data_IF_985018624743
#
_entry.id   IF_985018624743
#
_cell.length_a   1.000
_cell.length_b   1.000
_cell.length_c   1.000
_cell.angle_alpha   90.00
_cell.angle_beta   90.00
_cell.angle_gamma   90.00
#
_symmetry.space_group_name_H-M   'P 1'
#
loop_
_entity.id
_entity.type
_entity.pdbx_description
1 polymer ?
#
# COMPACT_ATOMS: atom_id res chain seq x y z
N UNK A 1 -2.47 -17.05 0.17
CA UNK A 1 -2.91 -18.24 -1.06
C UNK A 1 -2.78 -17.21 -2.30
N UNK A 2 -2.54 -17.97 -3.41
CA UNK A 2 -1.98 -16.99 -4.58
C UNK A 2 -3.60 -16.80 -5.50
N UNK A 3 -3.75 -15.60 -5.60
CA UNK A 3 -5.62 -15.27 -6.44
C UNK A 3 -5.49 -16.07 -7.55
N UNK A 4 -6.93 -16.34 -6.98
CA UNK A 4 -7.59 -18.08 -8.46
C UNK A 4 -8.57 -16.68 -9.16
N UNK A 5 -7.87 -15.64 -9.95
CA UNK A 5 -8.59 -15.03 -10.57
C UNK A 5 -7.60 -13.56 -11.03
N UNK A 6 -8.23 -12.90 -12.28
CA UNK A 6 -7.10 -11.77 -12.61
C UNK A 6 -7.60 -10.52 -11.56
N UNK A 7 -6.94 -10.10 -11.35
CA UNK A 7 -6.78 -8.79 -10.58
C UNK A 7 -7.74 -7.97 -11.30
N UNK A 8 -8.56 -7.01 -10.40
CA UNK A 8 -8.91 -5.72 -11.65
C UNK A 8 -7.56 -4.59 -12.05
N UNK A 9 -7.30 -4.19 -13.03
CA UNK A 9 -6.29 -3.87 -13.55
C UNK A 9 -6.37 -2.51 -12.99
N UNK A 10 -5.44 -1.65 -12.87
CA UNK A 10 -5.42 -0.79 -12.26
C UNK A 10 -6.11 -0.25 -11.17
N UNK A 11 -6.33 -0.98 -10.33
CA UNK A 11 -7.33 -1.03 -9.40
C UNK A 11 -6.09 -0.52 -8.41
N UNK A 12 -6.46 0.71 -7.24
CA UNK A 12 -5.50 0.91 -6.43
C UNK A 12 -6.58 0.67 -4.47
N UNK A 13 -5.47 0.62 -3.78
CA UNK A 13 -6.16 0.29 -2.26
C UNK A 13 -5.59 1.09 -1.11
N UNK A 14 -5.78 1.34 -0.25
CA UNK A 14 -5.33 1.54 0.76
C UNK A 14 -5.91 1.02 1.96
N UNK A 15 -5.62 0.52 2.82
CA UNK A 15 -6.49 0.02 4.57
C UNK A 15 -5.51 0.54 5.87
N UNK A 16 -6.36 1.60 6.30
CA UNK A 16 -6.13 1.92 7.60
C UNK A 16 -7.06 2.70 8.33
N UNK A 17 -7.04 3.22 9.53
CA UNK A 17 -7.44 3.69 10.24
C UNK A 17 -7.43 5.16 9.59
N UNK A 18 -8.48 5.82 9.22
CA UNK A 18 -8.97 7.35 8.54
C UNK A 18 -8.35 8.44 9.92
N UNK A 19 -7.26 8.41 10.30
CA UNK A 19 -6.29 9.65 10.95
C UNK A 19 -5.43 10.30 10.10
N UNK A 20 -5.11 11.66 10.78
CA UNK A 20 -4.40 12.23 10.24
C UNK A 20 -2.72 11.98 10.10
N UNK A 21 -1.94 10.40 10.97
CA UNK A 21 -0.75 10.23 11.01
C UNK A 21 -0.59 9.21 9.48
N UNK A 22 -1.72 9.12 8.80
CA UNK A 22 -2.43 8.16 7.79
C UNK A 22 -1.99 8.80 6.85
N UNK A 23 -2.23 10.48 6.64
CA UNK A 23 -2.02 11.25 5.29
C UNK A 23 -2.80 10.69 3.96
N UNK A 24 -4.44 9.89 4.17
CA UNK A 24 -5.23 9.52 2.97
C UNK A 24 -5.33 10.91 2.07
N UNK A 25 -5.35 11.97 2.58
CA UNK A 25 -5.73 12.99 1.77
C UNK A 25 -4.48 13.66 0.85
N UNK A 26 -3.23 12.96 1.16
CA UNK A 26 -2.23 13.16 0.14
C UNK A 26 -2.40 12.32 -0.79
N UNK A 27 -2.57 11.02 -0.50
CA UNK A 27 -3.03 9.54 -1.71
C UNK A 27 -3.89 9.75 -2.57
N UNK A 28 -5.21 10.57 -1.90
CA UNK A 28 -5.79 11.41 -2.78
C UNK A 28 -6.05 12.31 -3.84
N UNK A 29 -4.98 13.36 -3.21
CA UNK A 29 -3.87 14.19 -4.58
C UNK A 29 -3.20 13.57 -5.55
N UNK A 30 -2.39 12.82 -4.69
CA UNK A 30 -1.71 11.91 -5.70
C UNK A 30 -2.62 10.86 -6.67
N UNK A 31 -3.65 10.22 -6.27
CA UNK A 31 -3.98 9.29 -7.14
C UNK A 31 -5.32 10.19 -7.97
N UNK A 32 -5.55 11.39 -7.91
CA UNK A 32 -6.01 12.63 -9.05
C UNK A 32 -5.26 12.90 -9.70
N UNK A 33 -3.67 13.11 -9.65
CA UNK A 33 -2.90 13.22 -10.62
C UNK A 33 -2.51 12.15 -11.38
N UNK A 34 -2.56 11.10 -10.88
CA UNK A 34 -2.02 9.86 -11.70
C UNK A 34 -3.23 9.45 -12.32
N UNK A 35 -4.36 9.41 -11.93
CA UNK A 35 -5.55 9.84 -12.98
C UNK A 35 -6.11 10.75 -14.18
N UNK A 36 -4.98 11.53 -14.14
CA UNK A 36 -4.88 12.67 -15.66
C UNK A 36 -4.10 11.74 -16.18
N UNK A 37 -3.15 10.86 -16.67
CA UNK A 37 -2.20 10.43 -16.95
C UNK A 37 -2.52 9.25 -17.22
N UNK A 38 -3.88 8.32 -16.47
CA UNK A 38 -4.20 6.91 -16.91
C UNK A 38 -5.30 6.97 -16.24
N UNK A 39 -6.26 7.23 -16.89
CA UNK A 39 -7.74 7.23 -16.52
C UNK A 39 -8.92 5.85 -16.36
N UNK A 40 -7.74 5.17 -16.38
CA UNK A 40 -8.67 3.72 -16.00
C UNK A 40 -8.24 3.68 -14.14
N UNK A 41 -7.50 3.90 -13.98
CA UNK A 41 -7.00 4.13 -12.49
C UNK A 41 -8.21 4.40 -11.60
N UNK A 42 -7.86 3.65 -10.39
CA UNK A 42 -9.49 3.64 -9.35
C UNK A 42 -8.71 3.33 -8.36
N UNK A 43 -9.15 4.16 -6.79
CA UNK A 43 -8.66 4.09 -5.70
C UNK A 43 -9.95 3.97 -4.74
N UNK A 44 -9.83 2.49 -3.97
CA UNK A 44 -10.34 2.23 -2.64
C UNK A 44 -10.08 2.60 -1.51
N UNK A 45 -10.70 2.94 -0.49
CA UNK A 45 -9.60 3.47 0.86
C UNK A 45 -10.57 2.99 1.65
N UNK A 46 -9.66 1.58 2.43
CA UNK A 46 -10.69 1.00 3.68
C UNK A 46 -10.44 1.63 5.10
N UNK A 47 -11.10 1.39 5.67
CA UNK A 47 -11.16 2.51 7.32
C UNK A 47 -12.37 3.22 7.37
N UNK A 48 -12.14 3.06 8.96
CA UNK A 48 -13.04 3.93 9.72
C UNK A 48 -11.78 4.91 10.58
N UNK A 49 -12.92 6.08 10.78
CA UNK A 49 -11.79 7.17 11.51
C UNK A 49 -11.85 8.38 11.51
N UNK A 50 -11.41 9.89 12.54
CA UNK A 50 -12.39 10.99 12.47
C UNK A 50 -11.94 11.78 11.21
N UNK A 51 -11.30 11.47 10.44
CA UNK A 51 -11.15 12.24 9.25
C UNK A 51 -12.02 12.21 7.88
N UNK A 52 -13.16 11.13 8.21
CA UNK A 52 -13.96 10.10 7.02
C UNK A 52 -14.74 11.77 6.35
N UNK A 53 -15.08 12.21 7.41
CA UNK A 53 -15.88 13.82 6.84
C UNK A 53 -14.86 14.92 5.74
N UNK A 54 -13.89 14.89 6.16
CA UNK A 54 -13.00 15.84 5.47
C UNK A 54 -12.62 15.04 4.83
N UNK A 55 -12.36 13.83 4.07
CA UNK A 55 -12.08 13.19 2.98
C UNK A 55 -12.96 12.90 1.87
N UNK A 56 -14.03 12.83 2.44
CA UNK A 56 -15.59 12.72 1.75
C UNK A 56 -15.84 14.04 0.94
N UNK A 57 -15.30 15.41 2.03
CA UNK A 57 -15.28 16.75 1.34
C UNK A 57 -13.89 16.89 0.12
N UNK A 58 -13.20 15.96 0.42
CA UNK A 58 -11.49 16.78 -0.58
C UNK A 58 -12.14 15.85 -1.94
N UNK A 59 -12.18 14.48 -1.62
CA UNK A 59 -13.04 13.87 -2.75
C UNK A 59 -13.50 14.87 -3.79
N UNK A 60 -15.01 14.87 -3.26
CA UNK A 60 -16.04 15.97 -3.88
C UNK A 60 -15.65 17.47 -4.85
N UNK A 61 -14.60 18.12 -3.78
CA UNK A 61 -13.36 19.53 -4.42
C UNK A 61 -12.91 19.18 -5.48
N UNK A 62 -12.45 17.59 -5.80
CA UNK A 62 -11.12 17.54 -6.81
C UNK A 62 -12.43 16.47 -7.72
N UNK A 63 -13.72 16.73 -7.58
CA UNK A 63 -14.51 16.03 -8.81
C UNK A 63 -14.05 14.42 -8.75
N UNK A 64 -13.73 13.76 -7.97
CA UNK A 64 -12.67 12.38 -8.18
C UNK A 64 -14.03 10.98 -7.86
N UNK A 65 -15.43 11.50 -7.46
CA UNK A 65 -15.84 10.23 -6.53
C UNK A 65 -16.28 9.16 -7.79
N UNK A 66 -16.49 9.60 -9.07
CA UNK A 66 -16.64 8.22 -9.79
C UNK A 66 -15.33 7.25 -9.59
N UNK A 67 -14.21 7.90 -9.21
CA UNK A 67 -13.26 6.32 -9.24
C UNK A 67 -12.25 6.84 -8.14
N UNK A 68 -12.38 7.29 -6.90
CA UNK A 68 -11.92 7.41 -5.36
C UNK A 68 -13.42 6.89 -4.21
N UNK A 69 -13.31 6.10 -3.51
CA UNK A 69 -14.38 5.72 -2.75
C UNK A 69 -13.95 5.20 -1.60
N UNK A 70 -14.37 5.81 -0.27
CA UNK A 70 -14.19 5.17 0.85
C UNK A 70 -15.22 4.34 1.42
N UNK A 71 -14.78 3.29 1.35
CA UNK A 71 -15.22 2.06 1.61
C UNK A 71 -15.82 1.49 3.07
N UNK A 72 -15.46 2.20 3.85
CA UNK A 72 -15.21 1.75 5.45
C UNK A 72 -14.51 0.51 5.75
N UNK A 73 -14.95 0.28 6.85
CA UNK A 73 -14.35 -1.33 7.77
C UNK A 73 -15.08 -2.28 6.70
N UNK A 74 -14.28 -3.34 6.29
CA UNK A 74 -14.36 -4.46 6.12
C UNK A 74 -13.29 -5.68 6.46
N UNK A 75 -13.82 -7.09 6.17
CA UNK A 75 -12.82 -7.88 6.81
C UNK A 75 -11.98 -7.97 5.44
N UNK A 76 -10.69 -7.89 5.75
CA UNK A 76 -9.58 -7.62 4.79
C UNK A 76 -9.18 -9.05 4.14
N UNK A 77 -9.21 -10.26 4.50
CA UNK A 77 -8.39 -10.98 3.88
C UNK A 77 -8.93 -11.44 2.63
N UNK A 78 -10.29 -10.92 2.33
CA UNK A 78 -10.39 -11.57 0.47
C UNK A 78 -10.31 -10.18 -0.27
N UNK A 79 -10.02 -9.13 0.19
CA UNK A 79 -9.93 -7.87 -0.38
C UNK A 79 -9.15 -7.39 -0.91
N UNK A 80 -7.72 -7.69 -0.63
CA UNK A 80 -6.43 -7.48 -1.09
C UNK A 80 -6.20 -7.83 -2.42
N UNK A 81 -6.51 -9.29 -2.78
CA UNK A 81 -6.28 -9.95 -3.91
C UNK A 81 -7.06 -9.07 -5.33
N UNK A 82 -8.08 -8.37 -4.94
CA UNK A 82 -8.85 -7.79 -6.25
C UNK A 82 -8.46 -6.35 -6.45
N UNK A 83 -7.10 -6.29 -6.25
CA UNK A 83 -6.67 -5.04 -6.33
C UNK A 83 -5.02 -5.31 -7.35
N UNK A 84 -4.35 -4.37 -7.76
CA UNK A 84 -3.58 -3.85 -8.55
C UNK A 84 -1.57 -3.70 -7.41
N UNK A 85 -2.34 -2.81 -6.42
CA UNK A 85 -1.10 -1.94 -6.05
C UNK A 85 -1.96 -1.73 -4.70
N UNK A 86 -1.45 -1.28 -3.66
CA UNK A 86 -1.62 -0.64 -2.16
C UNK A 86 -0.61 0.45 -2.22
N UNK A 87 -1.03 1.13 -1.28
CA UNK A 87 -0.77 2.79 -1.24
C UNK A 87 -0.59 3.08 0.13
N UNK A 88 0.47 3.81 0.10
CA UNK A 88 0.89 3.96 1.85
C UNK A 88 1.20 5.23 1.97
N UNK A 89 0.98 6.72 2.79
CA UNK A 89 1.47 7.51 2.94
C UNK A 89 1.87 8.05 4.50
N UNK A 90 1.76 6.71 5.08
CA UNK A 90 1.93 7.35 6.92
C UNK A 90 3.37 7.61 6.96
N UNK A 91 3.83 8.51 7.82
CA UNK A 91 4.87 9.31 7.86
C UNK A 91 5.38 8.21 9.42
N UNK A 92 4.79 7.34 10.07
CA UNK A 92 5.26 6.53 10.65
C UNK A 92 4.67 5.32 10.75
N UNK A 93 5.13 4.59 10.29
CA UNK A 93 5.14 2.92 10.83
C UNK A 93 5.52 1.95 11.53
N UNK A 94 5.54 1.59 12.66
CA UNK A 94 5.94 0.82 13.53
C UNK A 94 6.54 -0.89 12.50
N UNK A 95 5.63 -1.62 12.49
CA UNK A 95 5.61 -3.24 11.90
C UNK A 95 5.27 -3.09 10.22
N UNK A 96 3.60 -2.33 10.48
CA UNK A 96 3.25 -2.55 9.05
C UNK A 96 2.40 -4.04 8.70
N UNK A 97 1.67 -4.10 10.18
CA UNK A 97 0.71 -5.29 9.45
C UNK A 97 -0.06 -5.00 8.30
N UNK A 98 -1.03 -4.21 7.44
CA UNK A 98 -1.19 -4.01 6.50
C UNK A 98 -0.73 -4.30 5.23
N UNK A 99 0.76 -3.78 5.47
CA UNK A 99 1.42 -3.71 4.44
C UNK A 99 2.09 -5.38 4.06
N UNK A 100 2.27 -5.90 5.03
CA UNK A 100 2.53 -7.83 5.35
C UNK A 100 1.53 -8.64 4.76
N UNK A 101 0.13 -7.53 5.11
CA UNK A 101 -0.73 -8.04 4.44
C UNK A 101 -0.83 -7.81 3.06
N UNK A 102 -0.53 -6.76 2.60
CA UNK A 102 -0.67 -6.35 1.40
C UNK A 102 0.46 -7.09 0.49
N UNK A 103 1.50 -7.38 1.23
CA UNK A 103 2.70 -8.62 0.00
C UNK A 103 2.35 -9.62 -0.05
N UNK A 104 1.62 -9.97 0.91
CA UNK A 104 1.09 -11.57 1.44
C UNK A 104 0.16 -11.92 0.56
N UNK A 105 -0.60 -11.04 0.16
CA UNK A 105 -1.45 -11.37 -1.35
C UNK A 105 -1.14 -10.91 -2.71
N UNK A 106 0.42 -10.76 -2.47
CA UNK A 106 1.14 -10.42 -3.99
C UNK A 106 1.05 -9.27 -4.61
N UNK A 107 0.36 -8.01 -3.98
CA UNK A 107 0.46 -6.55 -3.81
C UNK A 107 2.12 -5.92 -4.04
N UNK A 108 2.20 -5.14 -4.93
CA UNK A 108 3.47 -4.21 -5.15
C UNK A 108 2.70 -2.96 -3.87
N UNK A 109 3.74 -2.26 -3.69
CA UNK A 109 3.41 -0.97 -2.68
C UNK A 109 4.17 0.08 -2.70
N UNK A 110 3.29 1.29 -3.33
CA UNK A 110 3.77 2.42 -2.73
C UNK A 110 4.19 3.32 -1.77
N UNK A 111 4.92 3.64 -1.23
CA UNK A 111 5.06 4.38 0.17
C UNK A 111 6.24 5.03 0.11
N UNK A 112 6.34 5.62 0.94
CA UNK A 112 7.14 6.88 1.87
C UNK A 112 8.55 6.27 2.54
N UNK A 113 9.70 6.16 2.64
CA UNK A 113 11.42 5.15 3.27
C UNK A 113 11.25 6.52 4.49
N UNK A 114 9.83 5.59 5.42
CA UNK A 114 9.82 5.39 6.67
C UNK A 114 9.91 4.68 7.25
N UNK A 115 11.15 4.84 8.76
CA UNK A 115 11.43 3.96 9.57
C UNK A 115 10.06 3.41 10.26
N UNK A 116 9.90 1.76 10.22
CA UNK A 116 10.70 0.84 10.26
C UNK A 116 9.42 0.08 9.25
N UNK A 117 8.53 0.05 8.94
CA UNK A 117 7.46 -0.68 7.96
C UNK A 117 7.74 -0.74 6.59
N UNK A 118 7.71 0.79 5.98
CA UNK A 118 7.65 0.49 4.67
C UNK A 118 9.18 -0.35 3.94
N UNK A 119 10.23 0.14 4.30
CA UNK A 119 11.59 0.25 3.56
C UNK A 119 11.83 -1.88 4.14
N UNK A 120 10.61 -2.72 4.95
CA UNK A 120 10.88 -3.47 5.37
C UNK A 120 9.90 -4.35 4.19
N UNK A 121 9.03 -4.22 3.92
CA UNK A 121 8.01 -4.54 2.58
C UNK A 121 8.07 -4.58 1.44
N UNK A 122 9.14 -2.93 0.80
CA UNK A 122 9.04 -2.42 -0.25
C UNK A 122 10.60 -2.83 -0.99
N UNK A 123 10.59 -3.38 -2.00
CA UNK A 123 12.23 -3.49 -2.55
C UNK A 123 12.00 -2.54 -3.58
N UNK A 124 12.30 -1.43 -3.51
CA UNK A 124 12.79 -0.22 -4.59
C UNK A 124 13.10 -0.69 -6.19
N UNK A 125 12.09 -0.41 -6.74
CA UNK A 125 12.01 -0.52 -8.50
C UNK A 125 11.87 -2.29 -8.53
N UNK A 126 11.40 -2.91 -7.59
CA UNK A 126 11.09 -4.72 -7.59
C UNK A 126 9.86 -5.12 -7.74
N UNK A 127 9.19 -4.94 -6.56
CA UNK A 127 8.06 -4.85 -6.18
C UNK A 127 7.11 -3.67 -5.62
N UNK A 128 7.46 -2.42 -6.21
CA UNK A 128 6.81 -1.07 -5.89
C UNK A 128 7.56 0.27 -5.58
N UNK A 129 7.82 0.95 -5.36
CA UNK A 129 8.37 2.03 -4.71
C UNK A 129 8.55 2.45 -3.25
N UNK A 130 9.43 3.25 -3.22
CA UNK A 130 10.27 4.26 -1.88
C UNK A 130 10.63 5.34 -2.43
N UNK A 131 9.15 6.26 -1.69
CA UNK A 131 9.38 8.26 -2.04
C UNK A 131 10.39 8.22 -0.75
N UNK A 132 11.72 8.98 -1.49
CA UNK A 132 12.54 9.54 -0.17
C UNK A 132 12.17 10.06 0.88
N UNK A 133 11.32 11.34 0.86
CA UNK A 133 10.75 11.87 1.95
C UNK A 133 9.49 12.09 1.74
N UNK A 134 8.78 12.69 2.95
CA UNK A 134 7.17 12.94 3.13
C UNK A 134 7.94 14.51 3.13
N UNK A 135 7.49 15.62 2.18
CA UNK A 135 7.55 16.90 2.16
C UNK A 135 6.42 17.51 2.58
N UNK A 136 5.56 17.40 3.29
CA UNK A 136 4.34 18.28 3.45
C UNK A 136 4.74 20.19 3.44
N UNK A 137 5.84 20.47 3.27
CA UNK A 137 6.07 21.84 3.10
C UNK A 137 5.79 22.71 1.35
N UNK A 138 5.64 21.30 0.58
CA UNK A 138 5.65 21.20 -0.91
C UNK A 138 5.02 20.08 -0.83
N UNK A 139 3.71 20.12 -0.94
CA UNK A 139 2.44 18.89 -0.92
C UNK A 139 2.45 18.85 -2.37
N UNK A 140 2.28 19.41 -2.97
CA UNK A 140 1.76 19.77 -4.99
C UNK A 140 3.62 18.88 -5.37
N UNK A 141 4.72 19.01 -5.24
CA UNK A 141 5.81 18.09 -5.76
C UNK A 141 6.03 16.78 -5.09
N UNK A 142 5.47 17.12 -3.64
CA UNK A 142 5.56 15.49 -3.16
C UNK A 142 4.40 14.64 -3.82
N UNK A 143 3.01 15.06 -4.13
CA UNK A 143 1.96 14.50 -4.55
C UNK A 143 1.85 14.08 -6.11
N UNK A 144 2.92 14.64 -7.11
CA UNK A 144 3.53 14.81 -7.93
C UNK A 144 4.34 13.69 -8.38
N UNK A 145 5.46 13.43 -7.38
CA UNK A 145 6.16 12.50 -7.36
C UNK A 145 5.85 11.19 -7.33
N UNK A 146 4.63 10.79 -5.95
CA UNK A 146 4.10 10.02 -5.70
C UNK A 146 3.12 9.68 -6.97
N UNK A 147 2.08 10.72 -7.69
CA UNK A 147 1.52 10.38 -8.68
C UNK A 147 2.33 9.63 -9.97
N UNK A 148 4.17 10.02 -10.41
CA UNK A 148 4.81 9.32 -11.34
C UNK A 148 5.26 8.01 -11.15
N UNK A 149 5.42 7.63 -9.58
CA UNK A 149 5.64 6.23 -9.26
C UNK A 149 4.45 5.20 -9.31
N UNK A 150 2.98 6.15 -9.12
CA UNK A 150 1.90 5.27 -9.35
C UNK A 150 1.84 4.63 -10.88
N UNK A 151 1.99 6.04 -12.09
CA UNK A 151 2.12 5.58 -13.52
C UNK A 151 3.36 4.92 -14.00
N UNK A 152 4.47 5.00 -13.31
CA UNK A 152 5.52 3.59 -13.76
C UNK A 152 5.20 2.58 -13.21
N UNK A 153 4.79 2.31 -12.39
CA UNK A 153 4.37 1.05 -11.50
C UNK A 153 3.25 -0.15 -13.01
N UNK A 154 2.64 0.64 -13.30
CA UNK A 154 1.28 0.15 -14.46
C UNK A 154 2.26 0.35 -15.85
N UNK A 155 3.06 1.18 -16.47
CA UNK A 155 3.48 1.22 -17.27
C UNK A 155 4.79 0.51 -17.58
N UNK A 156 5.58 0.62 -16.48
CA UNK A 156 7.34 -0.13 -17.20
C UNK A 156 7.25 -1.88 -15.96
N UNK A 157 6.12 -1.84 -15.75
CA UNK A 157 6.33 -3.09 -15.03
C UNK A 157 5.47 -4.24 -15.44
N UNK A 158 5.59 -5.10 -15.25
CA UNK A 158 4.41 -6.45 -15.23
C UNK A 158 3.63 -6.55 -13.70
N UNK A 159 2.70 -6.82 -13.95
CA UNK A 159 2.24 -7.10 -12.57
C UNK A 159 2.39 -8.47 -12.12
N UNK A 160 2.63 -9.44 -13.00
CA UNK A 160 3.27 -11.10 -12.37
C UNK A 160 4.61 -10.65 -11.61
N UNK A 161 5.47 -10.24 -12.69
CA UNK A 161 6.71 -9.83 -12.00
C UNK A 161 6.69 -8.86 -10.54
N UNK A 162 6.26 -7.66 -10.10
CA UNK A 162 5.66 -7.30 -8.86
C UNK A 162 5.32 -8.02 -8.16
N UNK A 163 4.44 -8.91 -8.61
CA UNK A 163 3.60 -10.08 -7.49
C UNK A 163 4.47 -10.96 -7.13
N UNK A 164 5.30 -11.27 -7.60
CA UNK A 164 6.03 -12.97 -7.33
C UNK A 164 7.18 -11.94 -6.62
N UNK A 165 7.85 -10.90 -6.57
CA UNK A 165 8.59 -10.22 -5.56
C UNK A 165 7.77 -9.95 -4.23
N UNK A 166 6.67 -9.64 -4.18
CA UNK A 166 5.86 -9.50 -3.23
C UNK A 166 5.78 -10.64 -2.74
N UNK A 167 5.42 -11.47 -2.56
CA UNK A 167 5.40 -12.87 -1.69
C UNK A 167 6.52 -13.31 -1.35
N UNK A 168 7.65 -13.13 -2.65
CA UNK A 168 9.16 -13.61 -1.68
C UNK A 168 9.09 -12.69 -0.67
N UNK A 169 9.02 -11.31 -0.72
CA UNK A 169 9.07 -10.36 0.75
C UNK A 169 8.22 -10.63 1.52
N UNK A 170 7.48 -11.19 1.56
CA UNK A 170 6.58 -11.95 2.41
C UNK A 170 6.71 -13.23 2.52
N UNK A 171 7.30 -14.01 2.00
CA UNK A 171 7.77 -15.65 2.66
C UNK A 171 9.02 -15.83 3.94
N UNK A 172 9.35 -15.08 4.61
CA UNK A 172 10.23 -14.90 5.41
C UNK A 172 8.74 -14.54 6.86
N UNK A 173 7.58 -14.20 7.03
CA UNK A 173 6.66 -13.94 7.87
C UNK A 173 5.69 -15.19 8.02
N UNK A 174 5.56 -16.10 6.92
CA UNK A 174 4.40 -17.20 7.28
C UNK A 174 4.78 -17.80 8.27
N UNK A 175 3.79 -18.38 8.90
CA UNK A 175 3.15 -19.01 10.38
C UNK A 175 4.19 -19.96 10.70
N UNK A 176 4.78 -20.59 9.64
CA UNK A 176 5.33 -22.18 9.42
C UNK A 176 7.51 -21.53 9.46
N UNK A 177 7.32 -20.13 8.55
CA UNK A 177 8.42 -19.59 9.09
C UNK A 177 9.16 -19.41 10.80
N UNK A 178 7.66 -18.01 10.92
CA UNK A 178 8.34 -17.59 12.29
C UNK A 178 8.05 -18.74 13.13
N UNK A 179 7.22 -19.96 13.11
CA UNK A 179 7.31 -20.96 13.95
C UNK A 179 8.72 -21.53 14.17
N UNK A 180 9.26 -22.31 13.65
CA UNK A 180 10.87 -22.66 12.89
C UNK A 180 11.99 -21.60 13.89
N UNK A 181 11.53 -20.16 13.77
CA UNK A 181 12.61 -19.48 14.63
C UNK A 181 12.25 -19.47 15.90
N UNK A 182 10.92 -19.57 16.11
CA UNK A 182 10.83 -19.49 17.56
C UNK A 182 11.23 -20.59 18.09
N UNK A 183 11.23 -21.69 17.78
CA UNK A 183 12.04 -23.31 17.85
C UNK A 183 13.55 -23.08 18.33
N UNK A 184 13.75 -22.30 17.25
CA UNK A 184 15.68 -22.62 17.29
C UNK A 184 15.91 -21.38 18.12
N UNK A 185 15.14 -20.64 18.37
CA UNK A 185 15.43 -19.56 19.39
C UNK A 185 15.49 -20.38 21.36
N UNK A 186 14.15 -21.05 21.26
CA UNK A 186 14.04 -21.52 22.36
C UNK A 186 14.98 -22.86 22.73
N UNK A 187 15.16 -23.21 21.28
CA UNK A 187 16.46 -24.43 21.53
C UNK A 187 17.99 -23.97 22.39
N UNK A 188 18.68 -22.68 21.48
CA UNK A 188 19.37 -22.29 21.67
C UNK A 188 20.04 -21.60 22.94
N UNK A 189 18.43 -20.89 23.52
CA UNK A 189 18.25 -20.48 25.28
C UNK A 189 18.62 -21.81 25.76
N UNK A 190 17.82 -22.66 25.43
CA UNK A 190 18.36 -24.28 26.51
C UNK A 190 19.87 -24.77 26.84
N UNK A 191 20.53 -24.38 25.74
CA UNK A 191 21.99 -24.43 25.48
C UNK A 191 23.17 -23.57 26.32
N UNK A 192 22.63 -22.43 26.82
CA UNK A 192 23.47 -21.47 27.77
C UNK A 192 23.32 -21.62 28.95
#
# INVERSE_FOLDING_TARGET
RRPEGPRKPFALMTASRLASEKHIDWLIHSVVKAHEQLPEITFDIYGTGGERAMLEQLIHELNAEEYIRLMGHHHMADVYRNYSAYLSASTSEGFGLTLLEAVGSGLPIIGFDVRYGNPTFIRDGENGYLIPEARPDDLDAMTTEYAEKIVQLFTQHSQEDLSRVSYEVAEPYLDEHIAQRWYDLVQSAQHQ
#
